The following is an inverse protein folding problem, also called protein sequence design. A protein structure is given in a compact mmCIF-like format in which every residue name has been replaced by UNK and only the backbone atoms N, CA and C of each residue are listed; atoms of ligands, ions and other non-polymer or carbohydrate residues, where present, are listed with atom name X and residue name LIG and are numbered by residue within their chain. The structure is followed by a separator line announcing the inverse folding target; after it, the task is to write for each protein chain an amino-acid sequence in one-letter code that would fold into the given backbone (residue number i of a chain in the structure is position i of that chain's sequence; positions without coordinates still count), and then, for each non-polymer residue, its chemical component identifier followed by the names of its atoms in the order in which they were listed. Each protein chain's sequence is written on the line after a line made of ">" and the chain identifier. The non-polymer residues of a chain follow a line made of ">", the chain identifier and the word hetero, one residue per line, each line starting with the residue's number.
data_IF_055587110439
#
_entry.id   IF_055587110439
#
_cell.length_a   1.000
_cell.length_b   1.000
_cell.length_c   1.000
_cell.angle_alpha   90.00
_cell.angle_beta   90.00
_cell.angle_gamma   90.00
#
_symmetry.space_group_name_H-M   'P 1'
#
loop_
_entity.id
_entity.type
_entity.pdbx_description
1 polymer ?
#
# COMPACT_ATOMS: atom_id res chain seq x y z
N UNK A 1 10.65 6.47 39.71
CA UNK A 1 9.15 6.92 38.93
C UNK A 1 9.12 6.17 38.02
N UNK A 2 8.50 5.03 38.08
CA UNK A 2 8.23 4.06 36.94
C UNK A 2 7.54 4.83 35.16
N UNK A 3 8.31 4.41 34.75
CA UNK A 3 7.75 5.37 33.02
C UNK A 3 6.25 4.68 32.97
N UNK A 4 5.47 5.11 32.98
CA UNK A 4 4.45 5.10 32.33
C UNK A 4 4.47 4.46 30.83
N UNK A 5 4.46 3.44 30.62
CA UNK A 5 3.98 2.84 29.44
C UNK A 5 3.06 3.37 28.62
N UNK A 6 2.88 4.41 28.25
CA UNK A 6 1.73 4.99 27.05
C UNK A 6 1.39 4.75 26.21
N UNK A 7 2.65 3.29 25.25
CA UNK A 7 2.51 3.23 23.69
C UNK A 7 0.98 1.85 24.25
N UNK A 8 0.79 2.34 22.58
CA UNK A 8 -0.63 0.93 22.29
C UNK A 8 0.17 -0.36 22.51
N UNK A 9 -0.01 -1.11 23.19
CA UNK A 9 0.39 -2.49 23.27
C UNK A 9 -0.52 -3.58 23.02
N UNK A 10 -0.03 -4.03 21.47
CA UNK A 10 -0.89 -4.82 21.06
C UNK A 10 0.28 -6.18 20.84
N UNK A 11 -0.71 -7.61 20.68
CA UNK A 11 -0.07 -8.74 20.94
C UNK A 11 0.98 -8.77 19.71
N UNK A 12 2.11 -9.34 19.51
CA UNK A 12 2.85 -9.92 18.39
C UNK A 12 2.06 -11.40 17.70
N UNK A 13 2.24 -10.84 16.91
CA UNK A 13 1.53 -12.45 15.18
C UNK A 13 2.96 -13.47 15.53
N UNK A 14 2.32 -14.79 15.48
CA UNK A 14 3.81 -15.77 15.60
C UNK A 14 3.77 -16.09 13.90
N UNK A 15 2.98 -15.96 13.09
CA UNK A 15 3.26 -16.32 11.66
C UNK A 15 2.13 -15.25 10.62
N UNK A 16 2.98 -14.26 9.91
CA UNK A 16 2.27 -13.95 9.27
C UNK A 16 2.63 -12.18 8.36
N UNK A 17 2.32 -11.39 8.07
CA UNK A 17 2.34 -10.05 7.47
C UNK A 17 2.22 -9.11 8.25
N UNK A 18 3.17 -8.02 8.49
CA UNK A 18 2.89 -6.79 8.93
C UNK A 18 3.39 -5.67 8.01
N UNK A 19 2.73 -4.57 8.13
CA UNK A 19 2.68 -3.44 6.92
C UNK A 19 2.75 -2.45 7.99
N UNK A 20 3.46 -1.77 7.92
CA UNK A 20 4.40 -0.89 9.03
C UNK A 20 4.22 0.48 8.32
N UNK A 21 4.20 1.57 8.68
CA UNK A 21 5.08 3.50 8.13
C UNK A 21 3.63 3.71 6.73
N UNK A 22 2.72 2.90 7.18
CA UNK A 22 1.53 3.69 6.20
C UNK A 22 0.85 4.83 6.84
N UNK A 23 0.82 5.91 5.70
CA UNK A 23 0.43 7.40 6.20
C UNK A 23 -1.07 6.72 6.42
N UNK A 24 -1.39 7.60 7.94
CA UNK A 24 -2.65 7.52 8.34
C UNK A 24 -3.67 7.49 7.65
N UNK A 25 -3.95 8.43 7.06
CA UNK A 25 -4.66 8.69 5.83
C UNK A 25 -5.12 7.97 4.60
N UNK A 26 -3.98 6.68 4.84
CA UNK A 26 -4.06 6.01 3.66
C UNK A 26 -4.24 4.48 3.98
N UNK A 27 -4.44 4.14 5.28
CA UNK A 27 -4.32 3.46 6.31
C UNK A 27 -5.50 2.22 5.97
N UNK A 28 -6.84 2.70 5.54
CA UNK A 28 -7.91 2.12 5.19
C UNK A 28 -7.89 1.77 2.90
N UNK A 29 -7.06 2.51 2.69
CA UNK A 29 -7.15 2.48 1.41
C UNK A 29 -6.44 0.77 1.35
N UNK A 30 -5.29 0.51 1.99
CA UNK A 30 -4.43 0.33 1.79
C UNK A 30 -4.92 -1.49 2.01
N UNK A 31 -5.82 -1.58 3.06
CA UNK A 31 -6.74 -2.56 3.58
C UNK A 31 -7.71 -2.99 2.42
N UNK A 32 -8.35 -2.07 1.83
CA UNK A 32 -8.84 -2.38 0.71
C UNK A 32 -8.51 -3.05 -0.69
N UNK A 33 -7.02 -2.48 -0.74
CA UNK A 33 -5.97 -2.52 -2.00
C UNK A 33 -5.66 -4.09 -1.96
N UNK A 34 -5.92 -4.67 -0.64
CA UNK A 34 -5.27 -5.88 -0.25
C UNK A 34 -6.80 -6.76 0.01
N UNK A 35 -7.87 -6.50 -0.17
CA UNK A 35 -8.94 -7.26 -0.07
C UNK A 35 -8.71 -8.04 1.48
N UNK A 36 -8.70 -7.38 2.37
CA UNK A 36 -8.27 -7.78 3.78
C UNK A 36 -10.00 -7.72 4.49
N UNK A 37 -11.02 -7.31 3.77
CA UNK A 37 -12.61 -6.88 4.58
C UNK A 37 -12.98 -8.51 4.28
N UNK A 38 -12.44 -8.90 3.65
CA UNK A 38 -13.39 -10.78 2.73
C UNK A 38 -12.37 -11.55 3.16
N UNK A 39 -11.04 -11.51 4.44
CA UNK A 39 -10.21 -12.60 4.71
C UNK A 39 -10.67 -13.69 5.77
N UNK A 40 -10.57 -14.74 6.14
CA UNK A 40 -10.97 -15.59 7.50
C UNK A 40 -9.80 -15.03 8.18
N UNK A 41 -8.83 -14.85 8.07
CA UNK A 41 -7.51 -14.52 9.19
C UNK A 41 -7.58 -13.81 9.50
N UNK A 42 -6.88 -13.65 10.86
CA UNK A 42 -7.08 -12.25 12.07
C UNK A 42 -6.51 -11.14 11.53
N UNK A 43 -6.72 -10.03 11.31
CA UNK A 43 -6.42 -9.15 11.50
C UNK A 43 -6.64 -7.99 12.16
N UNK A 44 -5.47 -6.90 12.55
CA UNK A 44 -5.37 -6.41 13.63
C UNK A 44 -4.78 -4.81 12.37
N UNK A 45 -5.16 -3.43 12.69
CA UNK A 45 -5.05 -2.50 12.21
C UNK A 45 -5.19 -1.59 13.17
N UNK A 46 -4.25 -0.56 12.71
CA UNK A 46 -4.07 0.76 13.63
C UNK A 46 -3.65 1.70 12.61
N UNK A 47 -4.78 3.51 13.20
CA UNK A 47 -4.84 4.19 11.98
C UNK A 47 -4.27 5.37 13.40
N UNK A 48 -3.87 6.73 12.55
CA UNK A 48 -3.42 7.39 13.64
C UNK A 48 -2.43 7.36 14.70
N UNK A 49 -1.39 6.51 14.77
CA UNK A 49 -0.85 6.14 15.88
C UNK A 49 0.78 7.25 15.48
N UNK A 50 1.04 6.98 16.66
CA UNK A 50 2.34 8.34 17.14
C UNK A 50 3.98 7.79 16.04
N UNK A 51 4.66 8.72 15.28
CA UNK A 51 5.36 7.91 14.79
C UNK A 51 6.33 9.09 15.00
N UNK A 52 7.57 8.94 16.00
CA UNK A 52 8.54 9.52 15.44
C UNK A 52 9.13 10.01 14.25
N UNK A 53 9.55 9.77 12.96
CA UNK A 53 9.32 9.53 11.79
C UNK A 53 8.47 10.46 10.93
N UNK A 54 7.14 9.87 11.26
CA UNK A 54 6.62 10.14 10.22
C UNK A 54 4.84 11.36 11.01
N UNK A 55 5.79 11.63 12.37
CA UNK A 55 4.11 12.29 12.95
C UNK A 55 3.30 11.34 13.48
N UNK A 56 2.29 10.72 12.14
CA UNK A 56 1.45 10.49 12.43
C UNK A 56 1.80 8.91 11.08
N UNK A 57 1.40 7.29 11.97
CA UNK A 57 1.50 6.18 11.07
C UNK A 57 -0.10 5.39 11.52
N UNK A 58 0.34 4.30 10.22
CA UNK A 58 -0.86 3.21 10.46
C UNK A 58 0.28 1.92 10.26
N UNK A 59 -0.75 0.75 10.74
CA UNK A 59 0.07 -0.19 10.77
C UNK A 59 -0.97 -0.87 10.63
N UNK A 60 -1.03 -2.34 10.13
CA UNK A 60 -1.70 -3.60 9.62
C UNK A 60 -1.21 -4.42 10.33
N UNK A 61 -1.57 -6.05 11.09
CA UNK A 61 -0.98 -7.09 10.94
C UNK A 61 -1.87 -7.95 10.45
N UNK A 62 -1.64 -8.65 9.82
CA UNK A 62 -2.57 -9.94 9.40
C UNK A 62 -1.83 -11.59 9.69
N UNK A 63 -2.43 -12.19 10.72
CA UNK A 63 -1.91 -13.60 10.71
C UNK A 63 -2.01 -14.38 9.60
N UNK A 64 -0.89 -15.05 9.15
CA UNK A 64 -0.97 -16.53 8.49
C UNK A 64 -1.12 -16.33 6.99
N UNK A 65 -0.76 -14.85 6.69
CA UNK A 65 -0.99 -14.43 5.16
C UNK A 65 0.65 -13.70 5.15
N UNK A 66 0.78 -14.22 3.91
CA UNK A 66 1.83 -13.91 2.99
C UNK A 66 1.86 -13.79 1.56
N UNK A 67 2.12 -12.02 1.20
CA UNK A 67 1.81 -11.29 0.11
C UNK A 67 2.63 -11.75 -1.26
N UNK A 68 2.39 -11.85 -2.49
CA UNK A 68 3.53 -11.95 -3.46
C UNK A 68 3.62 -10.11 -3.75
N UNK A 69 5.01 -10.48 -3.82
CA UNK A 69 5.89 -8.71 -4.57
C UNK A 69 4.47 -7.80 -5.07
N UNK A 70 4.06 -9.16 -6.08
CA UNK A 70 3.06 -7.81 -7.13
C UNK A 70 1.83 -7.76 -6.72
N UNK A 71 1.69 -8.14 -5.93
CA UNK A 71 0.32 -7.73 -3.92
C UNK A 71 0.28 -6.54 -3.48
N UNK A 72 2.17 -6.71 -2.75
CA UNK A 72 2.25 -5.57 -2.32
C UNK A 72 2.93 -4.26 -3.05
N UNK A 73 3.53 -4.32 -4.38
CA UNK A 73 4.08 -3.45 -5.08
C UNK A 73 3.11 -2.21 -5.09
N UNK A 74 1.78 -2.97 -5.60
CA UNK A 74 0.87 -2.01 -5.77
C UNK A 74 0.54 -0.63 -4.67
N UNK A 75 0.54 -1.05 -2.96
CA UNK A 75 0.43 -0.59 -1.93
C UNK A 75 1.24 0.77 -1.88
N UNK A 76 2.72 0.67 -2.69
CA UNK A 76 3.98 1.69 -2.85
C UNK A 76 3.49 2.73 -3.72
N UNK A 77 2.13 2.35 -4.64
CA UNK A 77 1.29 3.92 -5.26
C UNK A 77 0.70 4.30 -4.28
N UNK A 78 0.27 4.07 -3.17
CA UNK A 78 -0.56 4.83 -1.61
C UNK A 78 0.36 5.11 -1.07
N UNK A 79 1.05 4.14 -0.54
CA UNK A 79 1.99 4.23 0.67
C UNK A 79 3.56 4.12 0.75
N UNK A 80 4.48 4.42 -0.19
CA UNK A 80 5.77 4.18 -0.38
C UNK A 80 6.52 4.64 0.55
N UNK A 81 5.94 5.36 1.78
CA UNK A 81 7.06 4.71 3.03
C UNK A 81 6.65 3.45 3.86
N UNK A 82 5.66 2.66 3.61
CA UNK A 82 5.07 1.20 3.80
C UNK A 82 6.35 0.68 4.26
N UNK A 83 6.26 -0.28 5.31
CA UNK A 83 7.81 -1.47 5.48
C UNK A 83 6.77 -2.73 5.49
N UNK A 84 7.12 -3.78 4.27
CA UNK A 84 6.49 -4.94 4.89
C UNK A 84 7.36 -5.76 5.97
N UNK A 85 7.05 -6.59 6.40
CA UNK A 85 7.78 -7.72 7.66
C UNK A 85 6.66 -8.94 7.51
N UNK A 86 7.82 -9.78 7.13
CA UNK A 86 7.23 -11.54 6.89
C UNK A 86 7.89 -11.89 8.68
N UNK A 87 6.60 -12.44 9.38
CA UNK A 87 7.14 -12.94 10.36
C UNK A 87 6.23 -14.66 10.70
N UNK A 88 7.05 -15.41 10.91
CA UNK A 88 7.09 -17.37 11.21
C UNK A 88 8.05 -17.34 12.66
N UNK A 89 6.69 -18.13 13.05
CA UNK A 89 7.49 -18.68 14.92
C UNK A 89 7.98 -17.43 15.76
N UNK A 90 7.41 -15.78 15.46
CA UNK A 90 7.65 -15.00 15.96
C UNK A 90 9.20 -13.89 15.52
N UNK A 91 10.04 -14.78 14.73
CA UNK A 91 11.12 -14.18 14.22
C UNK A 91 10.73 -13.47 12.29
N UNK A 92 11.35 -12.42 12.64
CA UNK A 92 11.49 -11.97 11.24
C UNK A 92 12.15 -12.65 10.06
N UNK A 93 11.48 -13.12 9.29
CA UNK A 93 12.18 -13.58 8.17
C UNK A 93 12.34 -12.74 7.54
N UNK A 94 11.48 -11.75 6.74
CA UNK A 94 12.02 -10.50 5.50
C UNK A 94 11.46 -9.34 6.23
N UNK A 95 12.06 -8.60 6.13
CA UNK A 95 11.82 -6.79 5.98
C UNK A 95 12.49 -5.93 4.95
N UNK A 96 11.15 -5.59 4.45
CA UNK A 96 11.46 -4.58 2.71
C UNK A 96 11.21 -3.37 3.03
N UNK A 97 11.27 -2.41 2.41
CA UNK A 97 10.27 -1.65 1.88
C UNK A 97 9.37 -1.88 0.29
N UNK A 98 8.60 -1.25 0.42
CA UNK A 98 7.17 -1.60 -0.43
C UNK A 98 8.21 -0.69 -1.91
N UNK A 99 8.28 -0.89 -3.45
CA UNK A 99 8.78 -0.73 -4.36
C UNK A 99 7.76 -0.37 -5.25
N UNK A 100 7.56 0.30 -6.18
CA UNK A 100 6.40 0.59 -7.34
C UNK A 100 6.67 -0.13 -8.33
N UNK A 101 5.46 -1.04 -8.71
CA UNK A 101 6.09 -2.21 -10.59
C UNK A 101 6.28 -1.11 -11.11
N UNK A 102 6.65 -1.93 -11.77
CA UNK A 102 6.80 -1.43 -13.62
C UNK A 102 5.25 -0.97 -14.02
N UNK A 103 4.61 -1.88 -13.87
CA UNK A 103 3.41 -1.79 -14.05
C UNK A 103 2.08 -1.76 -13.67
N UNK A 104 1.37 -1.05 -13.46
CA UNK A 104 -0.41 -0.75 -12.68
C UNK A 104 -1.34 -1.21 -13.88
N UNK A 105 -2.00 -2.58 -13.49
CA UNK A 105 -3.09 -2.69 -14.27
C UNK A 105 -4.60 -2.76 -13.21
N UNK A 106 -5.98 -2.77 -13.68
CA UNK A 106 -6.79 -2.77 -13.09
C UNK A 106 -6.96 -1.81 -11.91
N UNK A 107 -6.17 -0.99 -11.44
CA UNK A 107 -6.88 -0.78 -9.96
C UNK A 107 -6.34 0.90 -9.58
N UNK A 108 -6.14 1.67 -11.10
CA UNK A 108 -5.95 2.60 -11.24
C UNK A 108 -7.04 3.25 -12.22
N UNK A 109 -7.53 4.70 -12.14
CA UNK A 109 -8.47 5.06 -13.18
C UNK A 109 -8.02 6.46 -14.12
N UNK A 110 -8.07 6.13 -15.19
CA UNK A 110 -7.68 7.01 -16.05
C UNK A 110 -7.97 8.53 -16.16
N UNK A 111 -7.13 9.46 -15.84
CA UNK A 111 -7.73 10.90 -15.31
C UNK A 111 -8.50 11.33 -16.91
N UNK A 112 -7.97 10.71 -18.57
CA UNK A 112 -8.40 11.28 -19.36
C UNK A 112 -9.78 11.11 -19.52
N UNK A 113 -11.11 11.67 -19.97
CA UNK A 113 -12.56 11.33 -19.69
C UNK A 113 -12.76 10.96 -21.07
N UNK A 114 -11.76 11.23 -22.25
CA UNK A 114 -11.76 10.55 -23.30
C UNK A 114 -11.20 9.27 -23.60
N UNK A 115 -10.60 8.69 -22.97
CA UNK A 115 -9.91 7.49 -22.56
C UNK A 115 -10.92 6.39 -23.03
N UNK A 116 -10.48 5.21 -24.08
CA UNK A 116 -11.26 4.36 -24.82
C UNK A 116 -10.97 3.59 -22.81
N UNK A 117 -10.12 3.76 -21.92
CA UNK A 117 -10.92 2.72 -20.33
C UNK A 117 -11.70 3.63 -19.76
N UNK A 118 -12.09 4.74 -19.87
CA UNK A 118 -13.65 5.71 -19.16
C UNK A 118 -14.80 5.00 -20.23
N UNK A 119 -14.71 4.95 -21.16
CA UNK A 119 -15.95 4.95 -22.33
C UNK A 119 -16.57 3.32 -22.97
N UNK A 120 -15.28 2.48 -22.52
CA UNK A 120 -15.60 0.99 -22.79
C UNK A 120 -15.11 0.10 -21.52
N UNK A 121 -15.78 -1.14 -21.25
CA UNK A 121 -15.79 -2.17 -20.20
C UNK A 121 -13.90 -2.91 -20.31
N UNK A 122 -12.79 -1.94 -20.59
CA UNK A 122 -11.43 -2.22 -20.81
C UNK A 122 -10.46 -2.31 -19.35
N UNK A 123 -9.82 -3.24 -19.16
CA UNK A 123 -9.13 -3.04 -17.86
C UNK A 123 -7.78 -1.71 -18.05
N UNK A 124 -7.77 -0.77 -17.02
CA UNK A 124 -6.61 -0.34 -17.37
C UNK A 124 -5.17 -0.57 -17.10
N UNK A 125 -4.02 -0.19 -17.98
CA UNK A 125 -3.06 -0.77 -18.01
C UNK A 125 -2.07 1.02 -18.06
N UNK A 126 -1.32 0.68 -16.99
CA UNK A 126 -0.12 1.69 -17.09
C UNK A 126 1.20 1.00 -16.86
N UNK A 127 2.36 2.29 -17.22
CA UNK A 127 3.65 2.25 -17.20
C UNK A 127 4.20 3.01 -15.63
N UNK A 128 4.79 2.30 -14.74
CA UNK A 128 5.29 3.57 -13.71
C UNK A 128 6.54 3.99 -14.46
N UNK A 129 6.67 5.58 -14.91
CA UNK A 129 7.80 6.34 -15.14
C UNK A 129 7.89 7.33 -13.84
N UNK A 130 9.14 7.74 -14.35
CA UNK A 130 9.82 8.72 -13.59
C UNK A 130 10.34 10.27 -14.15
N UNK A 131 9.69 11.54 -13.59
CA UNK A 131 9.93 12.66 -14.52
C UNK A 131 11.34 13.01 -14.60
N UNK A 132 11.71 14.08 -15.61
CA UNK A 132 12.68 14.99 -15.26
C UNK A 132 13.21 15.07 -13.43
N UNK A 133 12.57 15.06 -12.84
CA UNK A 133 12.33 15.81 -11.28
C UNK A 133 12.67 14.41 -10.09
N UNK A 134 12.75 12.98 -10.81
CA UNK A 134 12.74 11.87 -10.39
C UNK A 134 11.07 11.41 -9.83
N UNK A 135 10.54 12.30 -9.98
CA UNK A 135 9.06 12.25 -9.03
C UNK A 135 7.63 11.16 -9.87
N UNK A 136 7.43 9.94 -9.33
CA UNK A 136 7.00 9.22 -9.80
C UNK A 136 5.61 9.53 -10.87
N UNK A 137 5.32 9.03 -12.07
CA UNK A 137 4.08 9.39 -12.91
C UNK A 137 3.24 8.07 -13.53
N UNK A 138 2.30 7.72 -13.67
CA UNK A 138 1.71 7.12 -14.59
C UNK A 138 1.17 7.24 -16.07
N UNK A 139 1.95 6.40 -16.87
CA UNK A 139 1.54 6.49 -18.24
C UNK A 139 0.74 5.86 -18.46
N UNK A 140 -0.83 6.05 -19.15
CA UNK A 140 -1.74 5.03 -19.88
C UNK A 140 -0.86 4.74 -21.11
N UNK A 141 -1.74 3.05 -21.16
CA UNK A 141 -1.50 2.36 -22.38
C UNK A 141 -1.95 2.73 -23.47
N UNK A 142 -3.26 3.12 -23.44
CA UNK A 142 -4.17 3.59 -24.11
C UNK A 142 -4.32 4.71 -25.02
N UNK A 143 -4.04 5.69 -24.21
CA UNK A 143 -4.40 7.49 -24.32
C UNK A 143 -2.96 8.08 -24.76
N UNK A 144 -2.07 6.93 -23.55
CA UNK A 144 -0.64 7.77 -23.52
C UNK A 144 -0.21 8.93 -22.61
N UNK A 145 -1.45 9.08 -22.06
CA UNK A 145 -0.78 10.42 -21.20
C UNK A 145 -0.50 10.10 -20.12
N UNK A 146 0.56 11.09 -19.50
CA UNK A 146 0.78 10.50 -18.15
C UNK A 146 0.03 11.66 -16.98
N UNK A 147 -0.08 10.89 -15.59
CA UNK A 147 -0.82 11.08 -14.72
C UNK A 147 0.37 11.51 -13.35
N UNK A 148 0.40 12.65 -12.74
CA UNK A 148 0.91 12.59 -11.27
C UNK A 148 0.53 12.03 -10.57
N UNK A 149 1.16 11.95 -9.71
CA UNK A 149 0.85 10.63 -8.37
C UNK A 149 -0.59 11.63 -7.24
N UNK A 150 -0.66 12.61 -7.70
CA UNK A 150 -1.55 13.42 -6.86
C UNK A 150 -2.66 13.34 -7.34
N UNK A 151 -3.38 13.23 -8.92
CA UNK A 151 -3.81 13.02 -9.86
C UNK A 151 -4.78 11.73 -9.55
N UNK A 152 -3.88 10.50 -9.15
CA UNK A 152 -4.34 9.05 -9.10
C UNK A 152 -5.26 8.47 -8.16
N UNK A 153 -6.53 8.29 -9.39
CA UNK A 153 -7.73 7.88 -8.39
C UNK A 153 -7.55 6.33 -8.88
N UNK A 154 -7.58 5.91 -7.88
CA UNK A 154 -8.10 4.33 -7.36
C UNK A 154 -9.61 3.61 -7.98
N UNK A 155 -9.67 2.51 -8.20
CA UNK A 155 -11.59 1.85 -8.34
C UNK A 155 -11.42 1.66 -6.65
#
# INVERSE_FOLDING_TARGET
>A
MDKKRTELIVSAIRSGTVIDHIPSDKTFQVINMLNLEGTENQVYFGTNLYSDKYISKGIIKISDTFFKEEEISKIALVAPSATLIEIEDYEITKKQKVKAPATVDKIVKCYNPKCVTNTETIPTKFKVISDHKGNMKLSCHYCEKTMAKENIEFY
#
